data_IF_909289213238
#
_entry.id   IF_909289213238
#
_cell.length_a   1.000
_cell.length_b   1.000
_cell.length_c   1.000
_cell.angle_alpha   90.00
_cell.angle_beta   90.00
_cell.angle_gamma   90.00
#
_symmetry.space_group_name_H-M   'P 1'
#
loop_
_entity.id
_entity.type
_entity.pdbx_description
1 polymer ?
#
# COMPACT_ATOMS: atom_id res chain seq x y z
N UNK A 1 14.96 -43.22 35.30
CA UNK A 1 14.93 -43.19 34.02
C UNK A 1 14.18 -43.40 33.76
N UNK A 2 13.56 -42.93 32.83
CA UNK A 2 12.34 -42.77 31.85
C UNK A 2 12.47 -42.06 30.37
N UNK A 3 12.56 -43.26 29.77
CA UNK A 3 13.00 -43.79 28.23
C UNK A 3 11.89 -42.05 27.18
N UNK A 4 11.87 -41.42 27.22
CA UNK A 4 10.77 -40.87 25.96
C UNK A 4 11.76 -40.95 24.45
N UNK A 5 10.61 -41.83 24.36
CA UNK A 5 11.07 -42.24 22.88
C UNK A 5 11.01 -41.26 22.16
N UNK A 6 11.78 -41.24 20.95
CA UNK A 6 12.15 -40.59 20.01
C UNK A 6 11.33 -40.84 18.98
N UNK A 7 10.47 -39.91 18.79
CA UNK A 7 8.85 -40.35 17.74
C UNK A 7 9.47 -39.90 16.31
N UNK A 8 10.63 -40.43 15.62
CA UNK A 8 10.72 -40.39 14.34
C UNK A 8 10.38 -40.85 13.80
N UNK A 9 9.32 -40.07 12.37
CA UNK A 9 8.49 -40.53 11.45
C UNK A 9 7.04 -39.79 11.62
N UNK A 10 6.89 -38.27 12.21
CA UNK A 10 5.68 -37.20 10.85
C UNK A 10 6.05 -36.93 9.88
N UNK A 11 5.36 -37.57 8.73
CA UNK A 11 5.91 -37.58 7.75
C UNK A 11 4.97 -35.90 7.57
N UNK A 12 6.43 -34.85 7.03
CA UNK A 12 5.62 -33.54 6.65
C UNK A 12 5.07 -33.40 5.43
N UNK A 13 3.67 -33.24 5.72
CA UNK A 13 3.16 -32.98 4.98
C UNK A 13 3.64 -31.33 4.03
N UNK A 14 4.03 -31.28 3.50
CA UNK A 14 4.32 -30.09 2.39
C UNK A 14 2.85 -29.32 2.31
N UNK A 15 2.93 -28.16 2.49
CA UNK A 15 1.90 -27.30 2.09
C UNK A 15 1.57 -27.24 1.39
N UNK A 16 -0.18 -27.45 0.62
CA UNK A 16 -0.66 -27.80 -0.85
C UNK A 16 -0.40 -26.53 -1.50
N UNK A 17 -0.53 -26.68 -2.99
CA UNK A 17 0.27 -26.16 -3.60
C UNK A 17 -0.93 -24.50 -3.88
N UNK A 18 -2.10 -25.05 -3.97
CA UNK A 18 -3.15 -23.83 -3.66
C UNK A 18 -2.82 -23.36 -2.50
N UNK A 19 -2.55 -23.39 -1.53
CA UNK A 19 -2.79 -22.73 -0.09
C UNK A 19 -1.67 -22.31 -0.84
N UNK A 20 -0.52 -22.27 -1.08
CA UNK A 20 0.61 -21.57 -1.44
C UNK A 20 0.63 -20.39 -2.63
N UNK A 21 -0.22 -20.74 -3.52
CA UNK A 21 -0.95 -19.75 -4.26
C UNK A 21 -1.70 -18.36 -4.02
N UNK A 22 -2.51 -19.08 -2.89
CA UNK A 22 -3.40 -17.93 -2.49
C UNK A 22 -2.54 -17.31 -1.27
N UNK A 23 -1.39 -17.48 -0.79
CA UNK A 23 -0.96 -16.45 0.24
C UNK A 23 0.36 -15.89 -1.15
N UNK A 24 0.39 -15.98 -1.99
CA UNK A 24 1.05 -15.47 -3.49
C UNK A 24 0.10 -14.05 -4.00
N UNK A 25 -1.05 -14.57 -4.11
CA UNK A 25 -2.26 -14.11 -4.71
C UNK A 25 -3.20 -12.59 -3.37
N UNK A 26 -2.80 -13.36 -2.65
CA UNK A 26 -3.69 -12.58 -1.17
C UNK A 26 -2.65 -11.76 -0.73
N UNK A 27 -1.62 -11.65 -0.04
CA UNK A 27 -0.30 -11.28 0.66
C UNK A 27 0.94 -11.01 -0.02
N UNK A 28 0.94 -11.19 -1.25
CA UNK A 28 1.79 -10.22 -1.97
C UNK A 28 3.40 -11.40 -1.26
N UNK A 29 3.63 -12.29 -1.61
CA UNK A 29 4.46 -13.25 -1.52
C UNK A 29 5.18 -13.57 -2.45
N UNK A 30 6.98 -14.01 -2.53
CA UNK A 30 7.19 -14.52 -3.93
C UNK A 30 7.10 -15.81 -3.78
N UNK A 31 7.23 -16.53 -4.68
CA UNK A 31 7.84 -18.04 -4.36
C UNK A 31 9.11 -18.09 -3.73
N UNK A 32 9.97 -17.76 -3.69
CA UNK A 32 10.93 -17.91 -2.80
C UNK A 32 10.46 -17.86 -1.65
N UNK A 33 9.86 -16.99 -1.24
CA UNK A 33 9.68 -16.53 0.09
C UNK A 33 8.18 -17.38 0.86
N UNK A 34 7.52 -17.73 -0.30
CA UNK A 34 6.60 -19.19 0.43
C UNK A 34 7.63 -20.38 0.50
N UNK A 35 8.92 -20.45 -0.31
CA UNK A 35 9.32 -21.95 0.28
C UNK A 35 10.18 -22.19 1.29
N UNK A 36 10.21 -20.86 2.26
CA UNK A 36 10.54 -20.59 3.59
C UNK A 36 9.32 -21.72 4.52
N UNK A 37 7.91 -21.84 3.91
CA UNK A 37 7.05 -22.74 4.43
C UNK A 37 7.02 -24.27 4.52
N UNK A 38 8.05 -24.94 3.44
CA UNK A 38 8.70 -25.76 3.27
C UNK A 38 9.43 -26.53 4.03
N UNK A 39 10.65 -25.55 4.78
CA UNK A 39 11.04 -25.72 5.72
C UNK A 39 10.50 -26.46 7.15
N UNK A 40 9.17 -25.94 7.31
CA UNK A 40 8.59 -26.58 8.63
C UNK A 40 7.26 -26.94 8.24
N UNK A 41 6.29 -27.98 9.13
CA UNK A 41 5.47 -28.76 9.01
C UNK A 41 4.27 -27.96 9.73
N UNK A 42 3.65 -27.35 8.45
CA UNK A 42 2.04 -26.57 8.64
C UNK A 42 0.82 -27.98 9.00
N UNK A 43 0.37 -27.85 9.71
CA UNK A 43 -0.69 -28.30 10.41
C UNK A 43 -2.23 -28.50 9.49
N UNK A 44 -2.64 -29.50 9.18
CA UNK A 44 -3.86 -29.65 8.28
C UNK A 44 -5.47 -28.45 8.72
N UNK A 45 -4.84 -28.04 10.71
CA UNK A 45 -5.78 -27.45 11.23
C UNK A 45 -5.67 -25.95 10.57
N UNK A 46 -4.36 -25.53 10.16
CA UNK A 46 -3.43 -24.26 9.90
C UNK A 46 -4.11 -24.17 8.09
N UNK A 47 -3.76 -25.52 7.54
CA UNK A 47 -4.02 -25.14 5.79
C UNK A 47 -5.76 -25.02 6.06
N UNK A 48 -6.57 -25.53 6.71
CA UNK A 48 -7.97 -25.34 6.44
C UNK A 48 -8.34 -23.80 6.78
N UNK A 49 -7.49 -22.97 7.85
CA UNK A 49 -7.43 -21.96 7.98
C UNK A 49 -6.93 -20.43 7.19
N UNK A 50 -6.23 -21.07 6.45
CA UNK A 50 -5.95 -20.70 5.24
C UNK A 50 -6.69 -20.12 4.31
N UNK A 51 -7.77 -21.60 4.10
CA UNK A 51 -8.65 -21.77 2.78
C UNK A 51 -9.83 -20.95 3.17
N UNK A 52 -9.99 -20.66 4.76
CA UNK A 52 -10.82 -19.49 5.06
C UNK A 52 -10.53 -17.92 5.50
N UNK A 53 -9.26 -17.67 4.90
CA UNK A 53 -8.82 -16.28 4.85
C UNK A 53 -8.68 -16.19 6.66
N UNK A 54 -7.98 -16.97 7.61
CA UNK A 54 -7.99 -16.65 8.55
C UNK A 54 -6.56 -17.03 9.22
N UNK A 55 -6.16 -15.68 8.57
CA UNK A 55 -4.78 -15.54 8.83
C UNK A 55 -4.51 -15.50 10.38
N UNK A 56 -4.68 -14.96 11.26
CA UNK A 56 -4.58 -15.04 12.74
C UNK A 56 -4.26 -16.16 13.22
N UNK A 57 -4.86 -16.99 12.73
CA UNK A 57 -4.57 -18.76 13.24
C UNK A 57 -3.11 -18.93 12.77
N UNK A 58 -3.02 -18.50 11.78
CA UNK A 58 -1.61 -18.80 11.02
C UNK A 58 -0.56 -18.07 11.91
N UNK A 59 -0.56 -16.82 11.73
CA UNK A 59 0.18 -16.07 12.38
C UNK A 59 0.52 -16.43 14.07
N UNK A 60 0.06 -16.62 14.76
CA UNK A 60 -0.09 -17.19 15.89
C UNK A 60 0.81 -18.74 16.09
N UNK A 61 0.13 -19.38 14.95
CA UNK A 61 1.03 -20.67 14.75
C UNK A 61 2.40 -20.38 14.73
N UNK A 62 2.89 -19.44 13.66
CA UNK A 62 4.25 -19.07 13.32
C UNK A 62 4.82 -18.51 14.28
N UNK A 63 4.02 -18.24 15.75
CA UNK A 63 5.06 -17.62 16.89
C UNK A 63 5.41 -18.26 17.49
N UNK A 64 4.20 -19.56 18.14
CA UNK A 64 4.68 -20.85 18.48
C UNK A 64 6.60 -20.73 17.96
N UNK A 65 6.51 -21.61 16.97
CA UNK A 65 7.12 -22.08 16.34
C UNK A 65 8.52 -21.14 16.53
N UNK A 66 8.98 -19.46 16.58
CA UNK A 66 9.57 -18.42 16.47
C UNK A 66 10.01 -18.57 18.22
N UNK A 67 9.18 -19.38 19.38
CA UNK A 67 9.60 -18.99 20.68
C UNK A 67 10.02 -20.29 21.05
N UNK A 68 9.65 -21.16 20.10
CA UNK A 68 10.26 -23.02 20.59
C UNK A 68 11.97 -23.18 20.54
N UNK A 69 12.50 -22.59 21.49
CA UNK A 69 13.96 -22.80 21.28
C UNK A 69 14.61 -24.35 21.29
N UNK A 70 13.40 -25.38 20.96
CA UNK A 70 14.27 -26.57 20.05
C UNK A 70 14.08 -26.37 18.42
N UNK A 71 13.58 -25.42 18.03
CA UNK A 71 13.80 -25.48 17.18
C UNK A 71 14.95 -24.41 16.31
N UNK A 72 15.81 -25.07 15.73
CA UNK A 72 17.11 -24.02 15.09
C UNK A 72 17.08 -22.77 15.05
N UNK A 73 18.07 -21.72 15.37
CA UNK A 73 17.60 -19.95 14.97
C UNK A 73 18.41 -19.68 13.72
N UNK A 74 18.18 -20.19 12.53
CA UNK A 74 18.17 -20.37 11.26
C UNK A 74 16.22 -20.27 10.37
N UNK A 75 15.96 -21.65 11.33
CA UNK A 75 14.68 -21.81 10.66
C UNK A 75 13.48 -20.47 11.63
N UNK A 76 13.86 -20.52 13.07
CA UNK A 76 13.36 -19.69 13.48
C UNK A 76 13.47 -17.98 12.83
N UNK A 77 14.49 -17.73 12.78
CA UNK A 77 15.02 -16.41 11.94
C UNK A 77 14.17 -16.39 10.33
N UNK A 78 13.98 -17.41 10.08
CA UNK A 78 13.52 -17.55 8.48
C UNK A 78 11.80 -17.52 8.76
N UNK A 79 11.31 -17.97 9.94
CA UNK A 79 9.84 -18.10 10.16
C UNK A 79 9.55 -16.60 10.92
N UNK A 80 10.54 -16.05 11.80
CA UNK A 80 10.15 -14.61 11.81
C UNK A 80 10.32 -13.82 10.78
N UNK A 81 10.81 -13.88 9.71
CA UNK A 81 10.55 -13.14 8.68
C UNK A 81 9.53 -13.60 7.69
N UNK A 82 9.18 -14.88 7.55
CA UNK A 82 7.90 -14.97 7.16
C UNK A 82 6.53 -14.29 7.92
N UNK A 83 6.83 -14.58 9.00
CA UNK A 83 5.82 -13.63 10.15
C UNK A 83 5.26 -12.29 10.00
N UNK A 84 6.47 -11.71 9.84
CA UNK A 84 6.85 -10.26 10.07
C UNK A 84 6.04 -9.84 8.46
N UNK A 85 6.37 -10.15 7.26
CA UNK A 85 6.16 -10.01 6.15
C UNK A 85 4.82 -10.35 5.96
N UNK A 86 3.99 -11.61 6.78
CA UNK A 86 2.51 -11.67 6.58
C UNK A 86 1.42 -10.49 7.69
N UNK A 87 2.26 -10.22 8.39
CA UNK A 87 1.85 -9.25 9.36
C UNK A 87 1.54 -8.25 8.28
N UNK A 88 2.39 -7.49 8.18
CA UNK A 88 3.38 -5.94 6.65
C UNK A 88 1.79 -6.45 5.59
N UNK A 89 1.71 -7.72 5.02
CA UNK A 89 0.61 -7.71 3.56
C UNK A 89 -0.51 -8.12 4.24
N UNK A 90 -1.06 -8.53 5.58
CA UNK A 90 -2.64 -8.22 5.47
C UNK A 90 -2.97 -6.95 6.20
N UNK A 91 -1.96 -5.60 6.45
CA UNK A 91 -2.46 -4.51 6.42
C UNK A 91 -2.71 -3.56 5.49
N UNK A 92 -2.12 -4.06 4.17
CA UNK A 92 -2.38 -3.91 2.87
C UNK A 92 -3.69 -4.40 2.30
N UNK A 93 -4.00 -5.30 3.05
CA UNK A 93 -5.43 -5.65 2.41
C UNK A 93 -6.80 -5.62 2.92
N UNK A 94 -6.35 -5.47 4.10
CA UNK A 94 -7.40 -5.27 5.48
C UNK A 94 -7.72 -4.12 5.14
N UNK A 95 -8.65 -3.99 4.13
CA UNK A 95 -10.04 -3.19 4.64
C UNK A 95 -11.11 -3.17 4.51
N UNK A 96 -11.55 -2.36 5.52
CA UNK A 96 -12.83 -2.64 5.98
C UNK A 96 -13.70 -3.42 6.94
N UNK A 97 -13.13 -3.55 8.41
CA UNK A 97 -13.91 -4.26 9.32
C UNK A 97 -13.78 -3.58 10.93
N UNK A 98 -14.55 -2.48 11.40
CA UNK A 98 -14.59 -2.03 12.60
C UNK A 98 -14.59 -3.60 13.53
N UNK A 99 -13.33 -3.31 13.81
CA UNK A 99 -13.13 -3.92 15.73
C UNK A 99 -11.67 -3.11 16.04
N UNK A 100 -11.71 -2.21 16.93
CA UNK A 100 -10.65 -1.69 18.08
C UNK A 100 -10.30 -2.90 18.82
N UNK A 101 -9.71 -4.41 18.61
CA UNK A 101 -9.49 -4.39 20.07
C UNK A 101 -8.14 -4.00 20.18
N UNK A 102 -8.20 -2.98 21.46
CA UNK A 102 -7.46 -2.24 22.10
C UNK A 102 -6.71 -3.47 23.01
N UNK A 103 -5.84 -4.50 22.40
CA UNK A 103 -4.75 -5.34 23.69
C UNK A 103 -4.17 -4.60 24.09
N UNK A 104 -4.59 -4.40 25.35
CA UNK A 104 -3.85 -3.67 26.38
C UNK A 104 -2.90 -4.67 27.36
N UNK A 105 -1.73 -4.54 26.35
CA UNK A 105 -0.25 -4.76 27.09
C UNK A 105 0.37 -3.60 27.42
N UNK A 106 0.30 -2.77 28.52
CA UNK A 106 0.54 -2.29 29.66
C UNK A 106 2.24 -2.58 29.61
N UNK A 107 3.13 -3.26 28.76
CA UNK A 107 4.33 -2.88 28.34
C UNK A 107 4.77 -1.25 28.68
N UNK A 108 5.28 -0.91 29.45
CA UNK A 108 5.79 0.66 29.53
C UNK A 108 7.34 0.59 28.22
N UNK A 109 6.78 0.89 27.45
CA UNK A 109 7.51 1.09 26.16
C UNK A 109 8.16 2.19 26.50
N UNK A 110 9.15 2.21 26.61
CA UNK A 110 10.42 3.84 27.29
C UNK A 110 10.13 4.72 25.46
N UNK A 111 9.97 5.36 25.92
CA UNK A 111 9.14 6.57 24.61
C UNK A 111 10.95 7.56 24.49
N UNK A 112 11.49 6.31 23.92
CA UNK A 112 13.20 6.55 23.55
C UNK A 112 12.72 7.09 22.07
N UNK A 113 12.52 7.86 21.22
CA UNK A 113 12.36 8.89 20.50
C UNK A 113 13.64 8.06 19.49
N UNK A 114 15.00 7.58 19.81
CA UNK A 114 15.90 6.95 19.36
C UNK A 114 16.22 5.35 18.58
N UNK A 115 14.65 4.51 19.06
CA UNK A 115 14.71 3.26 18.97
C UNK A 115 13.98 2.89 17.18
N UNK A 116 14.02 4.10 16.51
CA UNK A 116 13.29 3.19 15.08
C UNK A 116 14.24 3.59 14.32
N UNK A 117 15.99 3.86 14.01
CA UNK A 117 16.69 4.19 13.40
C UNK A 117 17.26 3.24 13.13
N UNK A 118 17.48 2.01 13.34
CA UNK A 118 18.47 0.94 13.29
C UNK A 118 19.13 0.32 12.04
N UNK A 119 18.05 0.88 11.01
CA UNK A 119 19.08 0.18 9.51
C UNK A 119 19.49 1.11 8.68
N UNK A 120 19.27 2.60 8.62
CA UNK A 120 19.71 3.70 8.43
C UNK A 120 20.66 4.66 8.44
N UNK A 121 21.58 5.08 7.79
CA UNK A 121 23.20 5.56 7.68
C UNK A 121 23.32 6.86 9.04
N UNK A 122 23.46 7.35 9.73
CA UNK A 122 24.13 8.57 10.32
C UNK A 122 23.45 10.03 10.03
N UNK A 123 23.75 9.78 8.48
CA UNK A 123 23.27 10.99 7.32
C UNK A 123 21.78 11.13 7.43
N UNK A 124 21.41 9.85 7.11
CA UNK A 124 19.40 9.89 6.91
C UNK A 124 19.11 10.09 8.23
N UNK A 125 19.75 9.05 9.61
CA UNK A 125 19.24 9.81 11.15
C UNK A 125 18.89 10.97 11.08
N UNK A 126 20.03 11.68 11.16
CA UNK A 126 20.01 12.85 11.57
C UNK A 126 19.05 14.11 10.49
N UNK A 127 19.46 13.28 9.32
CA UNK A 127 17.76 14.17 8.62
C UNK A 127 15.90 14.13 9.22
N UNK A 128 16.15 12.61 9.27
CA UNK A 128 14.65 12.26 9.59
C UNK A 128 14.65 13.01 11.39
N UNK A 129 15.79 13.51 11.97
CA UNK A 129 15.50 13.62 13.09
C UNK A 129 15.08 15.27 13.02
N UNK A 130 15.41 15.79 12.20
CA UNK A 130 15.38 17.28 11.74
C UNK A 130 14.11 17.09 11.57
N UNK A 131 13.65 16.74 10.49
CA UNK A 131 12.58 16.67 9.74
C UNK A 131 11.18 16.06 10.43
N UNK A 132 11.61 15.10 11.22
CA UNK A 132 10.22 14.89 12.52
C UNK A 132 10.00 16.06 13.45
N UNK A 133 10.81 16.93 14.01
CA UNK A 133 10.85 18.34 14.65
C UNK A 133 10.13 19.38 13.54
N UNK A 134 10.63 19.96 12.37
CA UNK A 134 9.82 20.19 11.27
C UNK A 134 8.52 20.47 11.38
N UNK A 135 8.08 18.66 11.07
CA UNK A 135 6.39 18.52 10.74
C UNK A 135 6.04 18.66 12.51
N UNK A 136 6.53 18.59 13.17
CA UNK A 136 5.46 18.30 14.60
C UNK A 136 5.24 19.91 15.23
N UNK A 137 5.78 21.06 14.45
CA UNK A 137 5.40 22.21 14.78
C UNK A 137 4.48 22.87 13.54
N UNK A 138 4.43 22.26 12.37
CA UNK A 138 3.39 22.90 11.34
C UNK A 138 1.86 22.29 11.82
N UNK A 139 0.90 22.83 11.13
CA UNK A 139 -0.23 22.21 11.16
C UNK A 139 -0.62 21.38 10.53
N UNK A 140 -1.59 20.51 10.83
CA UNK A 140 -2.21 19.62 9.50
C UNK A 140 -2.73 20.44 8.40
N UNK A 141 -3.15 21.50 8.47
CA UNK A 141 -3.89 22.16 7.39
C UNK A 141 -2.63 22.54 6.72
N UNK A 142 -1.85 23.32 7.12
CA UNK A 142 -0.03 23.53 6.22
C UNK A 142 0.52 22.34 5.94
N UNK A 143 0.83 21.23 6.64
CA UNK A 143 0.71 19.88 5.84
C UNK A 143 0.28 19.12 4.58
N UNK A 144 -1.16 19.65 4.79
CA UNK A 144 -1.87 19.19 4.09
C UNK A 144 -1.62 20.02 2.49
N UNK A 145 -1.41 21.41 2.72
CA UNK A 145 -1.68 22.11 2.04
C UNK A 145 -0.12 22.02 1.15
N UNK A 146 1.16 21.90 2.10
CA UNK A 146 2.08 21.61 1.47
C UNK A 146 2.51 20.16 0.50
N UNK A 147 1.57 19.01 1.12
CA UNK A 147 1.92 17.97 -0.08
C UNK A 147 1.26 17.99 -1.13
N UNK A 148 -0.20 18.67 -0.86
CA UNK A 148 -0.90 19.13 -2.59
C UNK A 148 0.15 20.05 -3.78
N UNK A 149 0.22 20.94 -2.90
CA UNK A 149 1.37 22.08 -3.47
C UNK A 149 2.13 21.48 -4.18
N UNK A 150 3.06 20.83 -3.61
CA UNK A 150 4.51 20.10 -4.15
C UNK A 150 3.76 18.55 -5.26
N UNK A 151 2.93 18.27 -4.86
CA UNK A 151 2.20 17.19 -6.07
C UNK A 151 1.53 18.11 -6.96
N UNK A 152 1.02 19.25 -7.13
CA UNK A 152 0.12 19.66 -8.11
C UNK A 152 1.63 20.66 -9.06
N UNK A 153 2.33 21.07 -8.25
CA UNK A 153 3.36 21.88 -9.44
C UNK A 153 4.62 21.01 -9.61
N UNK A 154 5.02 20.21 -9.00
CA UNK A 154 6.40 19.28 -9.45
C UNK A 154 6.15 18.76 -10.88
N UNK A 155 4.75 17.95 -10.45
CA UNK A 155 3.93 17.22 -11.55
C UNK A 155 3.18 17.46 -12.57
N UNK A 156 3.54 18.71 -13.77
CA UNK A 156 3.20 19.17 -14.25
C UNK A 156 1.88 18.71 -15.34
N UNK A 157 2.97 17.03 -15.64
CA UNK A 157 1.91 16.05 -16.55
C UNK A 157 0.50 16.17 -16.15
N UNK A 158 0.45 16.42 -14.73
CA UNK A 158 -1.07 15.84 -14.05
C UNK A 158 -1.92 17.06 -14.30
N UNK A 159 -1.70 18.31 -14.45
CA UNK A 159 -2.37 19.43 -15.08
C UNK A 159 -2.64 19.01 -16.61
N UNK A 160 -2.25 18.25 -17.35
CA UNK A 160 -2.53 17.93 -18.89
C UNK A 160 -3.36 16.71 -18.95
N UNK A 161 -3.47 15.92 -18.02
CA UNK A 161 -4.19 14.84 -17.65
C UNK A 161 -4.03 14.32 -16.61
N UNK A 162 -5.24 13.56 -16.04
CA UNK A 162 -5.07 13.05 -14.55
C UNK A 162 -4.66 11.40 -14.49
N UNK A 163 -3.95 11.80 -13.99
CA UNK A 163 -2.86 10.31 -13.60
C UNK A 163 -3.12 10.65 -12.18
N UNK A 164 -4.13 9.53 -11.99
CA UNK A 164 -3.99 9.37 -10.04
C UNK A 164 -3.12 8.23 -9.53
N UNK A 165 -2.40 7.69 -10.68
CA UNK A 165 -0.96 6.37 -9.87
C UNK A 165 -0.33 7.35 -9.80
N UNK A 166 0.10 8.74 -10.04
CA UNK A 166 1.24 9.88 -9.46
C UNK A 166 1.13 10.16 -7.97
N UNK A 167 0.20 10.16 -7.70
CA UNK A 167 0.04 10.69 -6.21
C UNK A 167 1.01 9.70 -5.09
N UNK A 168 1.00 8.34 -5.47
CA UNK A 168 1.46 6.99 -4.99
C UNK A 168 3.01 7.88 -4.60
N UNK A 169 3.61 7.90 -6.09
CA UNK A 169 5.04 8.56 -6.38
C UNK A 169 5.27 10.17 -6.03
N UNK A 170 4.63 11.16 -6.02
CA UNK A 170 4.43 12.12 -5.91
C UNK A 170 4.68 12.44 -3.89
N UNK A 171 3.96 11.33 -3.74
CA UNK A 171 3.57 11.61 -1.97
C UNK A 171 4.99 11.04 -1.42
N UNK A 172 5.56 9.57 -1.75
CA UNK A 172 6.59 9.57 -1.38
C UNK A 172 8.06 10.13 -1.78
N UNK A 173 7.78 10.59 -2.87
CA UNK A 173 8.80 11.64 -3.18
C UNK A 173 9.40 12.74 -2.10
N UNK A 174 8.09 13.39 -1.86
CA UNK A 174 7.84 14.52 -0.83
C UNK A 174 8.28 14.35 0.17
N UNK A 175 7.85 13.02 1.01
CA UNK A 175 8.40 12.72 2.33
C UNK A 175 10.16 12.34 2.24
N UNK A 176 10.19 12.21 1.20
CA UNK A 176 11.96 11.68 1.01
C UNK A 176 12.73 12.94 0.54
N UNK A 177 12.76 14.18 0.29
CA UNK A 177 12.95 14.75 -0.16
C UNK A 177 12.71 16.15 0.95
N UNK A 178 12.06 15.85 1.91
CA UNK A 178 11.69 16.42 3.44
C UNK A 178 12.26 15.93 4.47
N UNK A 179 12.93 14.69 4.41
CA UNK A 179 14.24 14.11 5.31
C UNK A 179 12.94 12.51 6.44
N UNK A 180 12.19 12.44 5.73
CA UNK A 180 11.31 11.23 6.02
C UNK A 180 11.81 10.14 5.22
N UNK A 181 12.68 9.00 5.89
CA UNK A 181 13.23 8.17 4.93
C UNK A 181 12.16 7.25 5.46
N UNK A 182 11.50 7.83 6.50
CA UNK A 182 10.72 6.29 7.09
C UNK A 182 9.63 6.85 7.73
N UNK A 183 8.24 6.58 7.71
CA UNK A 183 6.85 7.36 8.06
C UNK A 183 6.90 5.89 9.46
N UNK A 184 7.08 5.03 9.37
CA UNK A 184 7.01 3.98 10.45
C UNK A 184 7.78 4.37 11.61
N UNK A 185 9.20 5.02 11.44
CA UNK A 185 10.44 5.59 12.39
C UNK A 185 9.99 7.11 12.99
N UNK A 186 8.69 7.47 12.48
CA UNK A 186 8.25 8.90 13.50
C UNK A 186 7.59 8.74 14.69
N UNK A 187 6.93 9.49 15.66
CA UNK A 187 6.41 9.20 16.71
C UNK A 187 4.57 8.78 15.75
N UNK A 188 4.46 8.15 16.88
CA UNK A 188 2.56 7.61 16.17
C UNK A 188 2.14 9.08 16.13
N UNK A 189 1.86 10.17 16.95
CA UNK A 189 1.01 11.15 16.81
C UNK A 189 1.36 12.18 15.79
N UNK A 190 2.66 11.66 15.01
CA UNK A 190 3.03 12.77 13.78
C UNK A 190 2.86 11.50 12.76
N UNK A 191 2.84 9.95 12.82
CA UNK A 191 2.47 9.29 11.83
C UNK A 191 0.72 9.64 11.54
N UNK A 192 -0.12 9.89 12.75
CA UNK A 192 -1.67 9.55 12.41
C UNK A 192 -1.55 11.21 11.65
N UNK A 193 -1.02 12.19 11.73
CA UNK A 193 -0.91 13.58 11.46
C UNK A 193 -0.48 12.99 10.00
N UNK A 194 0.59 12.46 9.43
CA UNK A 194 0.54 12.49 8.40
C UNK A 194 -0.15 11.66 7.75
N UNK A 195 -0.86 11.12 8.23
CA UNK A 195 -1.85 9.74 7.34
C UNK A 195 -2.99 10.76 6.97
N UNK A 196 -3.39 11.42 8.52
CA UNK A 196 -4.31 12.51 7.49
C UNK A 196 -4.42 13.60 6.89
N UNK A 197 -3.32 14.30 7.10
CA UNK A 197 -2.91 14.92 5.79
C UNK A 197 -2.61 14.84 4.70
N UNK A 198 -2.21 13.24 4.68
CA UNK A 198 -2.09 12.57 3.26
C UNK A 198 -3.70 12.37 2.41
N UNK A 199 -4.34 11.77 3.18
CA UNK A 199 -5.88 11.75 2.56
C UNK A 199 -6.31 13.18 2.56
N UNK A 200 -6.62 13.68 3.18
CA UNK A 200 -7.40 14.92 2.99
C UNK A 200 -6.39 15.66 2.02
N UNK A 201 -4.81 16.24 1.33
CA UNK A 201 -4.33 16.23 0.23
C UNK A 201 -5.12 15.54 -1.16
N UNK A 202 -4.71 14.14 -0.85
CA UNK A 202 -5.35 13.27 -1.67
C UNK A 202 -6.93 13.80 -2.41
N UNK A 203 -7.66 14.52 -1.45
CA UNK A 203 -9.18 14.72 -2.05
C UNK A 203 -8.49 16.29 -2.35
N UNK A 204 -8.46 17.07 -2.17
CA UNK A 204 -7.75 18.22 -2.66
C UNK A 204 -7.46 18.23 -4.09
N UNK A 205 -6.58 17.47 -4.51
CA UNK A 205 -5.95 16.77 -5.61
C UNK A 205 -7.42 16.24 -6.76
N UNK A 206 -8.40 15.85 -6.16
CA UNK A 206 -9.44 14.91 -6.79
C UNK A 206 -9.93 16.39 -7.15
N UNK A 207 -10.55 17.06 -6.23
CA UNK A 207 -10.64 18.52 -6.87
C UNK A 207 -10.42 19.29 -7.58
N UNK A 208 -9.01 19.07 -7.66
CA UNK A 208 -8.35 20.39 -8.62
C UNK A 208 -8.30 19.52 -9.96
N UNK A 209 -8.51 18.45 -9.98
CA UNK A 209 -8.49 17.93 -11.33
C UNK A 209 -9.87 17.60 -11.42
N UNK A 210 -10.54 17.32 -10.95
CA UNK A 210 -12.33 18.08 -11.34
C UNK A 210 -12.29 19.43 -11.93
N UNK A 211 -11.97 19.83 -11.33
CA UNK A 211 -12.15 21.78 -12.42
C UNK A 211 -11.22 21.45 -13.44
N UNK A 212 -10.24 21.15 -13.76
CA UNK A 212 -9.59 20.57 -14.75
C UNK A 212 -9.97 20.05 -16.25
N UNK A 213 -10.46 19.16 -15.60
CA UNK A 213 -11.93 18.45 -16.45
C UNK A 213 -12.88 19.37 -17.14
N UNK A 214 -13.19 19.83 -16.17
CA UNK A 214 -14.84 20.74 -15.98
C UNK A 214 -14.06 21.66 -17.42
N UNK A 215 -13.25 22.43 -16.76
CA UNK A 215 -12.27 24.02 -17.65
C UNK A 215 -11.91 23.08 -19.10
N UNK A 216 -11.97 21.55 -19.30
CA UNK A 216 -11.33 21.21 -20.73
C UNK A 216 -12.29 20.16 -21.39
N UNK A 217 -13.38 20.13 -20.79
CA UNK A 217 -14.64 19.59 -21.17
C UNK A 217 -14.73 19.39 -22.74
N UNK A 218 -15.26 20.62 -23.00
CA UNK A 218 -15.81 21.64 -24.23
C UNK A 218 -14.31 21.30 -25.12
N UNK A 219 -13.25 21.54 -24.90
CA UNK A 219 -12.43 21.75 -26.54
C UNK A 219 -12.02 19.88 -26.25
N UNK A 220 -11.94 19.41 -25.34
CA UNK A 220 -11.90 18.03 -25.34
C UNK A 220 -12.94 17.44 -26.43
N UNK A 221 -14.07 17.46 -26.00
CA UNK A 221 -15.05 17.34 -27.11
C UNK A 221 -14.51 17.59 -28.39
N UNK A 222 -14.55 19.04 -28.99
CA UNK A 222 -14.53 18.93 -30.10
C UNK A 222 -13.44 18.42 -31.25
N UNK A 223 -12.50 18.66 -29.98
CA UNK A 223 -10.85 17.61 -30.40
C UNK A 223 -11.45 15.96 -30.85
N UNK A 224 -12.23 15.34 -29.97
CA UNK A 224 -12.84 13.66 -30.01
C UNK A 224 -13.48 14.01 -31.68
N UNK A 225 -14.49 15.25 -31.83
CA UNK A 225 -15.25 14.82 -33.05
C UNK A 225 -14.41 15.39 -33.86
N UNK A 226 -13.37 15.77 -34.38
CA UNK A 226 -12.43 16.14 -35.52
C UNK A 226 -11.66 14.91 -35.62
N UNK A 227 -11.36 14.05 -34.33
CA UNK A 227 -10.84 12.88 -34.41
C UNK A 227 -11.46 11.50 -35.16
N UNK A 228 -12.72 12.21 -34.55
CA UNK A 228 -13.53 10.86 -35.43
C UNK A 228 -14.06 11.16 -36.75
N UNK A 229 -13.96 11.97 -37.49
CA UNK A 229 -13.94 12.53 -38.98
C UNK A 229 -13.01 11.88 -39.38
N UNK A 230 -11.62 12.50 -39.02
CA UNK A 230 -11.00 11.86 -39.40
C UNK A 230 -10.59 9.83 -39.43
N UNK A 231 -10.83 9.23 -38.61
CA UNK A 231 -10.93 8.13 -38.79
C UNK A 231 -12.37 7.43 -39.33
N UNK A 232 -12.98 8.19 -40.06
CA UNK A 232 -14.38 7.89 -40.67
C UNK A 232 -14.93 7.10 -40.05
N UNK A 233 -15.51 7.45 -38.50
CA UNK A 233 -16.32 6.37 -37.46
C UNK A 233 -17.14 8.10 -37.35
N UNK A 234 -18.60 7.30 -37.50
CA UNK A 234 -20.14 7.83 -37.20
C UNK A 234 -20.85 7.37 -35.84
N UNK A 235 -20.15 6.61 -35.04
CA UNK A 235 -20.71 6.27 -34.23
C UNK A 235 -20.11 7.50 -32.33
N UNK A 236 -21.10 8.03 -32.08
CA UNK A 236 -20.52 8.03 -30.25
C UNK A 236 -20.86 7.50 -29.75
N UNK A 237 -19.91 6.23 -29.24
CA UNK A 237 -19.58 5.55 -28.18
C UNK A 237 -18.62 5.65 -27.11
N UNK A 238 -18.81 5.26 -25.76
CA UNK A 238 -17.95 5.31 -24.86
C UNK A 238 -16.34 4.57 -25.12
N UNK A 239 -16.87 3.67 -25.93
CA UNK A 239 -15.41 2.93 -26.33
C UNK A 239 -14.89 4.08 -27.52
N UNK A 240 -15.28 4.68 -28.12
CA UNK A 240 -14.22 5.31 -29.40
C UNK A 240 -13.92 7.04 -28.31
N UNK A 241 -14.47 7.52 -27.22
CA UNK A 241 -14.18 8.25 -26.17
C UNK A 241 -12.84 7.95 -25.66
N UNK A 242 -13.44 6.53 -25.11
CA UNK A 242 -11.91 6.39 -24.37
C UNK A 242 -10.87 5.96 -25.03
N UNK A 243 -11.01 5.56 -25.91
CA UNK A 243 -9.98 5.20 -27.54
C UNK A 243 -9.20 6.27 -27.81
N UNK A 244 -9.85 7.76 -28.08
CA UNK A 244 -9.35 8.72 -28.12
C UNK A 244 -8.41 9.47 -27.07
N UNK A 245 -8.81 9.51 -25.88
CA UNK A 245 -7.97 9.92 -24.84
C UNK A 245 -6.98 8.83 -24.65
N UNK A 246 -6.84 7.81 -24.66
CA UNK A 246 -6.08 6.98 -24.68
C UNK A 246 -4.93 7.33 -25.81
N UNK A 247 -5.18 7.62 -26.83
CA UNK A 247 -4.03 8.06 -28.24
C UNK A 247 -3.64 9.43 -28.00
N UNK A 248 -4.14 10.13 -27.33
CA UNK A 248 -3.79 11.57 -26.83
C UNK A 248 -2.44 11.76 -25.49
N UNK A 249 -2.88 10.49 -25.35
CA UNK A 249 -2.03 10.25 -23.54
C UNK A 249 -3.19 11.34 -22.36
N UNK A 250 -4.00 11.15 -22.21
CA UNK A 250 -5.02 11.89 -21.45
C UNK A 250 -5.90 10.97 -20.60
N UNK A 251 -5.56 11.10 -19.39
CA UNK A 251 -6.27 10.78 -18.50
C UNK A 251 -7.55 11.15 -18.20
N UNK A 252 -8.54 10.43 -17.92
CA UNK A 252 -10.02 11.63 -17.83
C UNK A 252 -10.77 10.12 -16.77
N UNK A 253 -11.50 10.84 -15.93
CA UNK A 253 -12.62 10.17 -15.30
C UNK A 253 -13.83 9.94 -16.25
N UNK A 254 -14.40 8.55 -15.67
CA UNK A 254 -15.77 7.86 -16.30
C UNK A 254 -16.84 9.17 -16.26
N UNK A 255 -16.54 10.39 -15.67
CA UNK A 255 -17.79 11.32 -15.43
C UNK A 255 -17.27 12.39 -16.92
N UNK A 256 -16.04 12.51 -16.63
CA UNK A 256 -15.29 13.17 -17.85
C UNK A 256 -15.80 12.33 -19.25
N UNK A 257 -16.08 11.16 -19.43
CA UNK A 257 -16.39 10.37 -21.05
C UNK A 257 -17.83 10.18 -21.08
N UNK A 258 -18.58 10.79 -19.89
CA UNK A 258 -19.99 10.84 -20.07
C UNK A 258 -20.44 11.86 -20.49
N UNK A 259 -19.84 13.28 -19.76
CA UNK A 259 -19.95 14.59 -20.42
C UNK A 259 -19.43 14.59 -22.13
N UNK A 260 -18.20 14.18 -22.39
CA UNK A 260 -18.11 14.04 -23.46
C UNK A 260 -18.83 13.80 -24.51
N UNK A 261 -19.24 12.40 -24.16
CA UNK A 261 -20.39 11.69 -24.48
C UNK A 261 -21.58 12.62 -25.06
N UNK A 262 -22.25 13.12 -23.72
CA UNK A 262 -23.74 13.60 -23.62
C UNK A 262 -23.47 15.04 -25.40
N UNK A 263 -21.78 15.61 -24.76
CA UNK A 263 -21.98 16.92 -25.53
C UNK A 263 -21.86 16.63 -27.45
N UNK A 264 -20.93 15.47 -27.70
CA UNK A 264 -20.80 15.11 -28.63
C UNK A 264 -22.07 14.45 -29.60
N UNK A 265 -23.28 14.19 -28.89
CA UNK A 265 -24.44 13.75 -29.34
C UNK A 265 -25.93 15.20 -29.33
N UNK A 266 -25.32 16.37 -28.90
CA UNK A 266 -26.00 17.76 -29.44
C UNK A 266 -25.53 18.31 -30.40
#
# INVERSE_FOLDING_TARGET
>A
MRHVACNKNKKITPMKIEHKIKLIESLLFTPEEISIIDEFTITERIEKNIENDDYDSLIKYLEEIISNETIDDDTRLKVAYFNSKLKRNRMIFGDDDDDYKQDDDDGDFDKNEDYYMYNHSEEERTKQREAIEKFKTISEEELTEMIHNYTWGKFKKIQDGFDRSIYSDAKNKFWSENGIVSKWDTPENLREKIRESENLAQNRLKESFRKVEEEKVEIWTDNYLKWLQKQGINKYTKQNIKQYFKEAAIKVSDTTVEKVKILANN
#
